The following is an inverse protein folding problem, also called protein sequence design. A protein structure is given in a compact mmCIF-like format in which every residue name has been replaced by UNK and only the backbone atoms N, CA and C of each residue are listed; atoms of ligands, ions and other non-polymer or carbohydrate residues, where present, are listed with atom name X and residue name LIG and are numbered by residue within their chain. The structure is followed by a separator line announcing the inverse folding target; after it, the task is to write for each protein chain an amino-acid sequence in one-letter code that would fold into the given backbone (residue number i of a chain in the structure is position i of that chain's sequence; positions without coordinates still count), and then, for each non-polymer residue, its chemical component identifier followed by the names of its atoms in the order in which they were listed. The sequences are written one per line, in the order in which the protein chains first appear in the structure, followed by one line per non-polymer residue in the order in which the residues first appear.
data_IF_827967921303
#
_entry.id   IF_827967921303
#
_cell.length_a   1.000
_cell.length_b   1.000
_cell.length_c   1.000
_cell.angle_alpha   90.00
_cell.angle_beta   90.00
_cell.angle_gamma   90.00
#
_symmetry.space_group_name_H-M   'P 1'
#
loop_
_entity.id
_entity.type
_entity.pdbx_description
1 polymer ?
#
# COMPACT_ATOMS: atom_id res chain seq x y z
N UNK A 1 -9.99 -5.64 -1.01
CA UNK A 1 -9.45 -4.67 -1.76
C UNK A 1 -8.83 -5.36 -3.10
N UNK A 2 -9.70 -4.90 -4.56
CA UNK A 2 -9.07 -5.45 -5.77
C UNK A 2 -7.72 -4.92 -6.48
N UNK A 3 -7.83 -3.61 -6.17
CA UNK A 3 -6.77 -2.97 -6.83
C UNK A 3 -5.84 -1.75 -5.60
N UNK A 4 -4.79 -1.65 -5.85
CA UNK A 4 -4.21 0.04 -5.02
C UNK A 4 -3.52 0.75 -6.33
N UNK A 5 -4.50 1.62 -6.46
CA UNK A 5 -3.84 2.61 -7.68
C UNK A 5 -3.72 4.10 -6.66
N UNK A 6 -2.40 4.44 -7.51
CA UNK A 6 -2.30 6.01 -7.32
C UNK A 6 -1.68 6.82 -8.24
N UNK A 7 -1.44 7.82 -8.36
CA UNK A 7 -0.73 8.92 -9.26
C UNK A 7 0.94 8.73 -8.90
N UNK A 8 1.26 8.63 -10.12
CA UNK A 8 2.91 8.73 -9.88
C UNK A 8 3.30 10.14 -9.13
N UNK A 9 2.41 11.02 -9.46
CA UNK A 9 2.48 12.42 -8.83
C UNK A 9 2.97 13.17 -6.94
N UNK A 10 1.97 11.18 -6.73
CA UNK A 10 1.75 11.30 -4.87
C UNK A 10 3.36 9.75 -4.81
N UNK A 11 3.70 9.60 -5.48
CA UNK A 11 4.28 8.35 -5.27
C UNK A 11 5.68 9.10 -4.21
N UNK A 12 6.55 8.27 -3.41
CA UNK A 12 7.23 9.02 -2.42
C UNK A 12 7.24 9.89 -1.48
N UNK A 13 5.98 10.15 -1.06
CA UNK A 13 5.57 11.32 -0.25
C UNK A 13 5.45 10.84 0.76
N UNK A 14 5.11 10.39 1.44
CA UNK A 14 4.59 9.00 2.32
C UNK A 14 3.10 9.21 2.08
N UNK A 15 2.84 8.70 1.18
CA UNK A 15 1.16 8.82 0.82
C UNK A 15 0.92 7.55 0.57
N UNK A 16 1.55 6.48 0.55
CA UNK A 16 1.44 5.00 0.54
C UNK A 16 1.70 4.58 2.17
N UNK A 17 2.49 5.02 2.88
CA UNK A 17 2.59 4.63 4.41
C UNK A 17 1.06 5.62 4.98
N UNK A 18 0.99 6.41 5.10
CA UNK A 18 -0.94 7.33 4.79
C UNK A 18 -1.77 6.24 4.58
N UNK A 19 -1.82 5.88 3.77
CA UNK A 19 -2.93 5.04 3.36
C UNK A 19 -2.76 3.61 3.90
N UNK A 20 -1.75 3.06 3.71
CA UNK A 20 -1.41 1.47 4.54
C UNK A 20 -1.97 1.92 6.09
N UNK A 21 -1.74 3.01 6.59
CA UNK A 21 -1.92 3.57 8.39
C UNK A 21 -3.22 3.33 8.03
N UNK A 22 -4.44 4.12 7.32
CA UNK A 22 -5.38 4.28 7.42
C UNK A 22 -6.44 2.87 6.80
N UNK A 23 -5.95 1.95 5.75
CA UNK A 23 -6.32 0.64 5.60
C UNK A 23 -6.30 -0.11 7.49
N UNK A 24 -5.26 -0.30 8.18
CA UNK A 24 -4.29 -0.87 8.99
C UNK A 24 -5.51 -0.62 9.70
N UNK A 25 -5.77 0.93 10.32
CA UNK A 25 -6.42 1.62 11.09
C UNK A 25 -8.48 1.05 10.84
N UNK A 26 -8.64 1.45 9.85
CA UNK A 26 -10.20 0.94 9.82
C UNK A 26 -10.21 -0.80 9.56
N UNK A 27 -9.17 -1.32 9.32
CA UNK A 27 -9.16 -2.99 9.70
C UNK A 27 -8.94 -3.46 11.03
N UNK A 28 -8.86 -2.58 11.84
CA UNK A 28 -8.74 -2.70 13.52
C UNK A 28 -10.19 -2.90 14.37
N UNK A 29 -11.11 -4.00 13.47
CA UNK A 29 -12.26 -5.40 14.11
C UNK A 29 -11.25 -5.55 14.54
N UNK A 30 -11.53 -6.55 15.89
CA UNK A 30 -10.34 -7.53 16.79
C UNK A 30 -10.27 -8.34 15.65
N UNK A 31 -9.02 -9.19 14.93
CA UNK A 31 -9.47 -9.73 14.02
C UNK A 31 -8.28 -9.60 13.14
N UNK A 32 -8.00 -8.55 12.52
CA UNK A 32 -7.23 -8.41 11.09
C UNK A 32 -5.72 -8.36 11.69
N UNK A 33 -5.35 -9.87 12.41
CA UNK A 33 -3.27 -10.21 12.58
C UNK A 33 -2.59 -10.55 11.66
N UNK A 34 -2.70 -10.40 9.76
CA UNK A 34 -2.33 -10.73 8.96
C UNK A 34 -2.68 -9.50 7.70
N UNK A 35 -2.31 -8.83 7.00
CA UNK A 35 -2.42 -8.63 5.85
C UNK A 35 -1.82 -8.86 5.00
N UNK A 36 -2.55 -9.49 3.53
CA UNK A 36 -1.40 -10.07 2.62
C UNK A 36 -1.44 -9.00 0.88
N UNK A 37 -0.57 -8.76 1.05
CA UNK A 37 -0.51 -8.04 -0.55
C UNK A 37 0.22 -8.68 -1.86
N UNK A 38 0.29 -8.50 -3.28
CA UNK A 38 0.36 -8.88 -4.54
C UNK A 38 1.32 -7.90 -4.98
N UNK A 39 2.41 -7.74 -5.78
CA UNK A 39 2.75 -7.10 -6.75
C UNK A 39 2.94 -7.80 -8.29
N UNK A 40 1.76 -7.51 -8.95
CA UNK A 40 2.33 -7.67 -10.66
C UNK A 40 2.79 -7.13 -11.30
N UNK A 41 4.33 -7.18 -12.00
CA UNK A 41 4.68 -6.54 -12.66
C UNK A 41 4.01 -6.04 -14.41
N UNK A 42 3.95 -4.83 -14.68
CA UNK A 42 3.55 -4.10 -15.61
C UNK A 42 4.52 -2.91 -15.84
N UNK A 43 4.68 -2.79 -17.49
CA UNK A 43 5.50 -1.56 -18.08
C UNK A 43 4.89 -0.65 -17.28
N UNK A 44 4.27 -0.18 -16.50
CA UNK A 44 3.51 1.28 -16.01
C UNK A 44 4.20 1.31 -14.41
N UNK A 45 4.36 0.22 -13.97
CA UNK A 45 4.72 0.04 -12.15
C UNK A 45 6.02 -0.34 -11.56
N UNK A 46 6.77 -0.18 -12.37
CA UNK A 46 8.50 -0.56 -12.36
C UNK A 46 8.94 -0.13 -11.21
N UNK A 47 8.42 0.99 -11.31
CA UNK A 47 8.82 2.13 -10.40
C UNK A 47 8.56 1.78 -8.85
N UNK A 48 7.20 1.33 -8.49
CA UNK A 48 6.58 0.96 -6.82
C UNK A 48 7.25 -0.54 -7.17
N UNK A 49 8.14 -1.58 -7.63
CA UNK A 49 8.24 -2.99 -7.21
C UNK A 49 8.75 -3.17 -6.22
N UNK A 50 9.49 -2.20 -5.04
CA UNK A 50 9.99 -2.55 -3.85
C UNK A 50 8.94 -1.73 -2.53
N UNK A 51 7.52 -1.37 -3.03
CA UNK A 51 6.98 -0.84 -2.28
C UNK A 51 6.37 -1.12 -1.56
N UNK A 52 6.24 -2.92 -1.19
CA UNK A 52 6.01 -3.33 0.01
C UNK A 52 7.20 -4.16 1.36
N UNK A 53 8.23 -3.97 0.50
CA UNK A 53 9.29 -3.92 1.37
C UNK A 53 9.40 -2.48 1.98
N UNK A 54 9.44 -1.21 1.45
CA UNK A 54 9.63 0.05 1.99
C UNK A 54 8.17 0.10 2.98
N UNK A 55 7.30 -0.71 3.12
CA UNK A 55 5.90 -0.35 3.49
C UNK A 55 6.13 -1.32 5.09
N UNK A 56 6.77 -2.05 4.89
CA UNK A 56 7.28 -3.23 5.74
C UNK A 56 6.65 -4.75 6.22
N UNK A 57 6.36 -4.67 4.42
CA UNK A 57 5.45 -6.15 4.62
C UNK A 57 6.99 -7.44 4.17
N UNK A 58 6.80 -8.59 4.62
CA UNK A 58 7.87 -9.51 4.49
C UNK A 58 7.10 -10.13 3.08
N UNK A 59 8.38 -10.27 2.31
CA UNK A 59 7.88 -10.86 0.98
C UNK A 59 8.34 -12.46 1.26
N UNK A 60 7.08 -13.07 1.16
CA UNK A 60 6.69 -14.46 1.35
C UNK A 60 7.27 -15.29 -0.54
N UNK A 61 7.22 -14.83 -1.47
CA UNK A 61 7.33 -15.53 -2.95
C UNK A 61 7.99 -14.37 -3.91
N UNK A 62 8.66 -14.97 -5.02
CA UNK A 62 8.59 -14.36 -6.08
C UNK A 62 8.79 -15.62 -7.07
N UNK A 63 8.13 -15.17 -7.98
CA UNK A 63 7.84 -15.95 -9.43
C UNK A 63 8.72 -15.76 -10.48
N UNK A 64 8.62 -16.64 -11.17
CA UNK A 64 9.93 -16.82 -12.41
C UNK A 64 8.90 -15.58 -13.70
N UNK A 65 7.86 -14.52 -13.26
CA UNK A 65 7.27 -14.00 -13.85
C UNK A 65 7.37 -12.62 -12.74
N UNK A 66 8.23 -12.28 -11.99
CA UNK A 66 8.25 -11.41 -11.38
C UNK A 66 7.16 -11.04 -10.12
N UNK A 67 5.82 -11.62 -9.88
CA UNK A 67 5.16 -11.54 -9.24
C UNK A 67 5.41 -11.60 -8.14
N UNK A 68 5.39 -10.63 -6.86
CA UNK A 68 6.11 -10.78 -5.55
C UNK A 68 4.97 -11.02 -4.93
N UNK A 69 4.59 -11.90 -3.73
CA UNK A 69 3.69 -12.04 -2.64
C UNK A 69 4.19 -11.83 -1.27
N UNK A 70 3.37 -10.86 -0.65
CA UNK A 70 3.81 -10.57 0.43
C UNK A 70 2.98 -10.85 2.54
N UNK A 71 3.45 -10.77 3.26
CA UNK A 71 2.89 -10.46 4.17
C UNK A 71 3.27 -9.31 5.50
N UNK A 72 2.17 -9.11 6.13
CA UNK A 72 2.71 -8.43 7.11
C UNK A 72 1.83 -8.62 8.16
N UNK A 73 2.47 -8.66 9.63
CA UNK A 73 1.58 -8.93 10.41
C UNK A 73 1.00 -7.74 11.41
N UNK A 74 -0.14 -7.45 12.07
CA UNK A 74 -0.74 -6.26 12.76
C UNK A 74 -0.46 -6.00 14.09
N UNK A 75 0.52 -4.64 14.13
CA UNK A 75 0.09 -3.72 14.59
C UNK A 75 1.25 -2.87 14.89
N UNK A 76 1.57 -1.59 14.32
CA UNK A 76 2.27 -0.66 14.25
C UNK A 76 2.20 0.04 15.13
N UNK A 77 2.83 0.22 16.44
CA UNK A 77 2.97 0.89 17.27
C UNK A 77 2.97 1.83 17.47
N UNK A 78 3.46 2.41 16.23
CA UNK A 78 3.61 3.79 15.68
C UNK A 78 2.87 4.77 15.28
N UNK A 79 1.98 6.05 16.42
CA UNK A 79 0.87 6.40 15.70
C UNK A 79 2.04 8.09 14.58
N UNK A 80 1.90 7.71 13.18
CA UNK A 80 2.41 8.47 12.63
C UNK A 80 1.63 10.03 12.50
N UNK A 81 1.95 11.22 13.22
CA UNK A 81 1.28 12.40 13.66
C UNK A 81 1.07 12.76 12.21
N UNK A 82 -0.13 12.28 11.48
CA UNK A 82 0.03 12.89 10.37
C UNK A 82 -0.92 14.44 10.06
N UNK A 83 -0.16 15.17 10.04
CA UNK A 83 -0.13 16.71 10.72
C UNK A 83 -1.58 17.42 9.44
N UNK A 84 -1.29 16.75 8.07
CA UNK A 84 -2.57 17.08 7.39
C UNK A 84 -2.39 16.44 5.79
N UNK A 85 -3.34 16.06 5.50
CA UNK A 85 -3.32 15.03 4.33
C UNK A 85 -4.19 15.71 3.60
N UNK A 86 -4.06 16.60 3.17
CA UNK A 86 -5.60 17.49 2.36
C UNK A 86 -5.24 16.30 0.77
N UNK A 87 -6.59 15.43 1.14
CA UNK A 87 -6.64 15.01 -0.32
C UNK A 87 -7.56 15.90 -1.13
N UNK A 88 -6.97 16.36 -1.92
CA UNK A 88 -7.67 17.48 -3.23
C UNK A 88 -8.73 16.87 -4.14
N UNK A 89 -9.87 16.83 -3.66
CA UNK A 89 -10.95 15.95 -4.19
C UNK A 89 -10.73 16.35 -6.22
N UNK A 90 -9.89 15.25 -6.54
CA UNK A 90 -10.46 15.07 -8.07
C UNK A 90 -9.77 13.98 -8.26
N UNK A 91 -10.69 12.31 -9.16
CA UNK A 91 -11.00 13.03 -10.21
C UNK A 91 -12.78 11.96 -10.52
N UNK A 92 -14.10 12.39 -10.33
CA UNK A 92 -14.83 11.59 -11.35
C UNK A 92 -14.41 12.38 -12.95
N UNK A 93 -14.52 11.23 -13.42
CA UNK A 93 -14.90 11.46 -15.21
C UNK A 93 -15.14 9.84 -15.58
N UNK A 94 -16.54 9.60 -15.80
CA UNK A 94 -16.76 8.50 -15.97
C UNK A 94 -17.81 8.81 -16.99
N UNK A 95 -17.27 8.74 -18.25
CA UNK A 95 -17.86 8.51 -19.83
C UNK A 95 -19.27 8.25 -19.94
#
# INVERSE_FOLDING_TARGET
MDSWLMSCRVLGRKVEEAMLFLLMERSAAPGAERIGAEYRPTAKNGMVRDLFDRLGFALVEEDTNGVRRYRRTGRDPRPHRLTRVEACSVFRDEA
#
